data_IF_874875451778
#
_entry.id   IF_874875451778
#
_cell.length_a   1.000
_cell.length_b   1.000
_cell.length_c   1.000
_cell.angle_alpha   90.00
_cell.angle_beta   90.00
_cell.angle_gamma   90.00
#
_symmetry.space_group_name_H-M   'P 1'
#
loop_
_entity.id
_entity.type
_entity.pdbx_description
1 polymer ?
#
# COMPACT_ATOMS: atom_id res chain seq x y z
N UNK A 1 11.32 -2.54 14.18
CA UNK A 1 10.58 -2.86 14.28
C UNK A 1 9.15 -3.19 12.92
N UNK A 2 9.57 -3.83 12.13
CA UNK A 2 8.56 -3.46 10.77
C UNK A 2 7.47 -4.55 10.66
N UNK A 3 6.40 -4.58 10.18
CA UNK A 3 5.59 -5.75 9.60
C UNK A 3 4.83 -4.83 8.47
N UNK A 4 4.99 -5.52 7.02
CA UNK A 4 4.70 -5.25 5.80
C UNK A 4 3.83 -6.30 5.32
N UNK A 5 2.82 -5.99 5.70
CA UNK A 5 1.44 -6.83 4.60
C UNK A 5 1.62 -7.02 3.40
N UNK A 6 1.75 -8.25 2.47
CA UNK A 6 1.97 -8.76 1.27
C UNK A 6 3.64 -8.52 0.76
N UNK A 7 4.52 -8.22 1.88
CA UNK A 7 5.43 -7.95 1.48
C UNK A 7 6.84 -8.72 0.89
N UNK A 8 6.09 -9.81 0.28
CA UNK A 8 6.75 -10.98 -0.25
C UNK A 8 7.28 -10.92 -2.07
N UNK A 9 6.62 -9.79 -2.50
CA UNK A 9 7.19 -10.02 -3.69
C UNK A 9 6.45 -8.35 -4.10
N UNK A 10 6.73 -7.38 -5.63
CA UNK A 10 6.65 -6.25 -6.04
C UNK A 10 6.64 -5.39 -5.20
N UNK A 11 6.04 -4.16 -5.38
CA UNK A 11 5.83 -3.21 -4.51
C UNK A 11 6.03 -3.54 -2.79
N UNK A 12 5.18 -4.50 -2.15
CA UNK A 12 5.64 -4.90 -0.67
C UNK A 12 6.88 -5.50 -0.36
N UNK A 13 7.63 -6.51 -1.47
CA UNK A 13 8.72 -6.62 -1.18
C UNK A 13 10.10 -5.36 -1.45
N UNK A 14 9.71 -4.62 -1.97
CA UNK A 14 10.71 -3.50 -2.38
C UNK A 14 10.62 -2.43 -1.09
N UNK A 15 9.27 -2.38 -0.48
CA UNK A 15 8.82 -1.60 0.67
C UNK A 15 10.02 -2.40 1.79
N UNK A 16 10.08 -3.69 1.78
CA UNK A 16 10.24 -4.53 3.06
C UNK A 16 11.63 -4.47 2.94
N UNK A 17 12.50 -4.39 1.04
CA UNK A 17 13.86 -4.18 1.47
C UNK A 17 14.63 -3.13 1.44
N UNK A 18 13.76 -2.00 1.41
CA UNK A 18 14.16 -0.52 2.15
C UNK A 18 14.18 -0.21 3.13
N UNK A 19 13.18 -0.95 4.36
CA UNK A 19 13.22 -0.93 5.70
C UNK A 19 14.40 -1.63 6.15
N UNK A 20 14.49 -2.68 5.80
CA UNK A 20 15.46 -3.70 5.97
C UNK A 20 17.43 -3.09 5.63
N UNK A 21 17.69 -2.45 4.50
CA UNK A 21 18.84 -1.19 4.29
C UNK A 21 18.71 0.00 5.16
N UNK A 22 17.63 0.02 5.50
CA UNK A 22 17.48 1.58 6.75
C UNK A 22 17.95 0.28 8.06
N UNK A 23 18.04 -0.89 8.54
CA UNK A 23 18.64 -1.10 9.39
C UNK A 23 17.27 -1.85 10.46
N UNK A 24 16.09 -1.82 9.79
CA UNK A 24 15.17 -2.39 10.34
C UNK A 24 15.06 -3.86 10.55
N UNK A 25 14.86 -4.55 11.63
CA UNK A 25 13.84 -5.89 11.62
C UNK A 25 12.69 -6.02 10.96
N UNK A 26 12.80 -6.74 9.66
CA UNK A 26 11.17 -6.83 9.12
C UNK A 26 10.54 -8.17 8.94
N UNK A 27 9.47 -8.68 9.39
CA UNK A 27 8.01 -9.31 8.89
C UNK A 27 7.47 -8.95 7.98
N UNK A 28 7.43 -9.88 7.12
CA UNK A 28 6.53 -9.77 6.19
C UNK A 28 5.10 -10.88 6.31
N UNK A 29 4.02 -11.10 5.68
CA UNK A 29 3.00 -12.17 5.31
C UNK A 29 2.12 -11.89 4.38
N UNK A 30 1.29 -13.07 4.06
CA UNK A 30 1.21 -13.22 2.65
C UNK A 30 0.47 -14.43 2.81
N UNK A 31 -0.92 -14.68 1.94
CA UNK A 31 -1.73 -15.80 2.09
C UNK A 31 -0.54 -17.06 1.70
N UNK A 32 0.07 -17.49 1.06
CA UNK A 32 1.26 -18.51 0.83
C UNK A 32 2.77 -17.73 0.54
N UNK A 33 3.75 -18.28 0.92
CA UNK A 33 5.09 -18.20 0.86
C UNK A 33 5.30 -17.95 -0.65
N UNK A 34 6.64 -17.51 -0.79
CA UNK A 34 6.97 -17.12 -2.33
C UNK A 34 8.47 -17.93 -2.47
N UNK A 35 9.01 -18.46 -3.40
CA UNK A 35 10.21 -18.65 -3.35
C UNK A 35 11.32 -17.28 -3.27
N UNK A 36 12.23 -17.70 -2.53
CA UNK A 36 13.49 -16.65 -2.53
C UNK A 36 12.72 -15.78 -1.31
N UNK A 37 11.48 -15.85 -0.45
CA UNK A 37 11.55 -14.54 1.06
C UNK A 37 13.00 -14.30 1.64
N UNK A 38 13.21 -12.82 1.70
CA UNK A 38 14.30 -12.48 2.33
C UNK A 38 14.08 -12.23 3.82
N UNK A 39 12.98 -12.06 3.85
CA UNK A 39 12.21 -11.52 5.70
C UNK A 39 11.84 -12.62 6.18
N UNK A 40 11.61 -12.87 7.58
CA UNK A 40 11.08 -13.13 8.13
C UNK A 40 9.37 -13.15 7.68
N UNK A 41 9.13 -14.57 7.34
CA UNK A 41 7.88 -14.63 6.65
C UNK A 41 7.20 -15.84 8.14
N UNK A 42 5.31 -15.03 7.59
CA UNK A 42 4.30 -15.46 8.23
C UNK A 42 3.01 -15.95 7.52
N UNK A 43 2.55 -16.70 7.37
CA UNK A 43 1.27 -16.88 6.45
C UNK A 43 0.02 -16.54 7.18
N UNK A 44 -0.87 -15.19 6.49
CA UNK A 44 -1.61 -14.29 6.59
C UNK A 44 -2.62 -14.06 5.59
N UNK A 45 -3.86 -14.44 5.90
CA UNK A 45 -4.92 -13.87 5.36
C UNK A 45 -5.58 -12.43 5.79
N UNK A 46 -5.16 -11.33 5.38
CA UNK A 46 -5.67 -9.51 5.28
C UNK A 46 -6.91 -9.44 5.47
N UNK A 47 -7.68 -10.57 5.15
CA UNK A 47 -9.10 -10.52 5.35
C UNK A 47 -9.61 -11.19 6.16
N UNK A 48 -9.34 -11.84 7.34
CA UNK A 48 -9.38 -12.58 8.29
C UNK A 48 -9.01 -12.04 9.85
N UNK A 49 -9.79 -11.46 10.70
CA UNK A 49 -8.88 -10.24 11.75
C UNK A 49 -8.73 -11.26 12.43
N UNK A 50 -8.99 -12.54 12.96
CA UNK A 50 -8.30 -13.17 14.21
C UNK A 50 -7.01 -13.49 13.41
N UNK A 51 -6.75 -14.05 12.01
CA UNK A 51 -5.66 -14.16 11.88
C UNK A 51 -4.64 -12.63 11.65
N UNK A 52 -5.32 -11.73 11.55
CA UNK A 52 -4.16 -10.55 11.69
C UNK A 52 -3.72 -10.21 12.94
N UNK A 53 -4.92 -10.81 13.96
CA UNK A 53 -4.44 -10.09 14.99
C UNK A 53 -3.62 -11.14 15.48
N UNK A 54 -3.87 -12.45 15.73
CA UNK A 54 -3.04 -13.42 16.05
C UNK A 54 -1.17 -13.34 15.51
N UNK A 55 -1.51 -12.51 14.12
CA UNK A 55 0.24 -12.40 13.56
C UNK A 55 0.71 -10.99 14.40
N UNK A 56 -0.12 -10.23 14.47
CA UNK A 56 0.19 -8.95 15.44
C UNK A 56 0.43 -9.39 17.11
N UNK A 57 -0.30 -10.22 17.62
CA UNK A 57 0.70 -10.79 18.95
C UNK A 57 1.82 -11.08 18.90
N UNK A 58 1.88 -12.19 18.10
CA UNK A 58 3.22 -13.23 17.35
C UNK A 58 4.05 -12.32 17.33
N UNK A 59 4.25 -11.19 16.50
CA UNK A 59 5.49 -10.10 16.17
C UNK A 59 5.55 -9.74 17.27
N UNK A 60 4.53 -9.26 18.51
CA UNK A 60 4.55 -8.47 19.64
C UNK A 60 5.21 -8.80 20.38
N UNK A 61 5.26 -10.57 21.03
CA UNK A 61 5.30 -11.29 21.74
C UNK A 61 7.28 -12.03 21.45
N UNK A 62 7.56 -12.08 20.24
CA UNK A 62 8.87 -12.59 19.34
C UNK A 62 9.61 -11.04 19.86
N UNK A 63 9.35 -10.19 19.37
CA UNK A 63 10.24 -9.22 19.10
C UNK A 63 9.94 -7.78 20.16
N UNK A 64 9.43 -7.94 21.26
CA UNK A 64 8.48 -7.26 22.15
C UNK A 64 8.29 -5.57 21.77
N UNK A 65 8.06 -5.82 20.42
CA UNK A 65 7.58 -4.53 20.08
C UNK A 65 6.98 -4.47 18.17
N UNK A 66 6.11 -3.58 17.83
CA UNK A 66 5.71 -3.26 16.83
C UNK A 66 5.65 -1.84 16.31
N UNK A 67 6.56 -1.21 15.72
CA UNK A 67 6.75 0.29 15.47
C UNK A 67 6.92 0.70 14.73
N UNK A 68 6.61 -0.08 13.27
CA UNK A 68 5.55 -0.11 11.89
C UNK A 68 4.91 -1.00 11.44
N UNK A 69 3.87 -0.66 10.91
CA UNK A 69 2.73 -1.43 10.23
C UNK A 69 2.61 -0.91 8.44
N UNK A 70 3.15 -1.49 7.55
CA UNK A 70 3.00 -0.70 6.41
C UNK A 70 1.81 -1.78 6.04
N UNK A 71 0.13 -1.72 5.35
CA UNK A 71 -0.60 -2.51 4.79
C UNK A 71 -0.33 -2.17 3.29
N UNK A 72 0.36 -3.09 3.06
CA UNK A 72 0.78 -2.91 1.09
C UNK A 72 -0.03 -4.12 0.91
N UNK A 73 -0.80 -5.16 1.38
CA UNK A 73 -1.29 -6.40 0.64
C UNK A 73 -2.69 -5.80 -0.27
N UNK A 74 -2.62 -6.01 -1.17
CA UNK A 74 -4.04 -5.45 -2.40
C UNK A 74 -3.90 -5.56 -3.42
N UNK A 75 -4.33 -5.30 -4.52
CA UNK A 75 -5.05 -5.99 -5.70
C UNK A 75 -6.23 -6.03 -6.09
N UNK A 76 -6.52 -5.88 -7.64
CA UNK A 76 -7.19 -6.46 -8.37
C UNK A 76 -7.03 -6.87 -9.61
N UNK A 77 -7.50 -7.83 -10.13
CA UNK A 77 -7.72 -8.00 -11.63
C UNK A 77 -8.59 -6.74 -12.34
N UNK A 78 -8.87 -6.75 -13.89
CA UNK A 78 -9.71 -5.70 -14.42
C UNK A 78 -10.46 -6.44 -14.80
N UNK A 79 -12.18 -6.41 -14.34
CA UNK A 79 -13.24 -6.96 -15.03
C UNK A 79 -14.33 -5.73 -14.98
N UNK A 80 -14.44 -5.43 -16.33
CA UNK A 80 -15.56 -4.90 -16.22
C UNK A 80 -16.78 -4.69 -14.86
N UNK A 81 -17.59 -3.24 -14.55
CA UNK A 81 -18.34 -3.93 -13.75
C UNK A 81 -19.39 -4.47 -13.57
N UNK A 82 -19.87 -4.09 -15.39
CA UNK A 82 -20.95 -4.89 -15.29
C UNK A 82 -21.16 -6.08 -15.75
N UNK A 83 -20.16 -6.94 -15.87
CA UNK A 83 -19.75 -8.35 -16.00
C UNK A 83 -19.25 -9.18 -14.59
N UNK A 84 -18.77 -8.48 -13.73
CA UNK A 84 -18.23 -8.27 -12.26
C UNK A 84 -19.23 -9.28 -11.69
N UNK A 85 -19.38 -10.37 -10.81
CA UNK A 85 -20.25 -10.94 -9.88
C UNK A 85 -20.30 -9.59 -8.41
N UNK A 86 -21.34 -9.63 -7.60
CA UNK A 86 -21.36 -8.67 -6.36
C UNK A 86 -20.51 -9.67 -5.69
N UNK A 87 -20.26 -10.90 -5.28
CA UNK A 87 -18.96 -11.21 -4.86
C UNK A 87 -17.42 -11.38 -4.87
N UNK A 88 -17.28 -10.73 -6.54
CA UNK A 88 -16.02 -10.18 -6.76
C UNK A 88 -16.01 -8.64 -6.39
N UNK A 89 -16.79 -7.87 -6.08
CA UNK A 89 -16.63 -6.85 -5.71
C UNK A 89 -16.56 -6.82 -3.99
N UNK A 90 -17.30 -7.44 -3.32
CA UNK A 90 -17.16 -7.75 -1.62
C UNK A 90 -16.03 -8.19 -1.75
N UNK A 91 -15.23 -9.52 -2.49
CA UNK A 91 -13.89 -9.40 -1.73
C UNK A 91 -12.61 -8.63 -2.17
N UNK A 92 -12.74 -7.85 -3.16
CA UNK A 92 -12.11 -6.18 -3.61
C UNK A 92 -12.23 -5.56 -2.74
N UNK A 93 -13.46 -5.45 -1.54
CA UNK A 93 -13.44 -4.52 -0.99
C UNK A 93 -13.17 -5.24 0.73
N UNK A 94 -13.37 -6.08 0.86
CA UNK A 94 -12.52 -6.98 1.59
C UNK A 94 -11.00 -7.30 2.34
N UNK A 95 -10.23 -6.72 0.61
CA UNK A 95 -8.95 -7.00 0.62
C UNK A 95 -7.98 -5.92 0.68
N UNK A 96 -8.78 -4.90 -0.26
CA UNK A 96 -8.13 -3.52 -0.27
C UNK A 96 -8.75 -2.27 0.97
N UNK A 97 -9.82 -3.00 0.87
CA UNK A 97 -9.94 -1.47 2.60
C UNK A 97 -10.34 -2.31 3.65
N UNK A 98 -11.20 -3.55 4.25
CA UNK A 98 -11.13 -3.92 5.58
C UNK A 98 -10.04 -4.62 5.95
N UNK A 99 -9.37 -5.16 4.99
CA UNK A 99 -8.03 -5.94 5.72
C UNK A 99 -7.29 -4.89 6.29
N UNK A 100 -7.31 -3.35 5.50
CA UNK A 100 -6.16 -2.38 5.94
C UNK A 100 -7.01 -1.71 7.41
N UNK A 101 -7.95 -1.86 7.28
CA UNK A 101 -8.83 -1.32 8.74
C UNK A 101 -8.48 -2.20 9.89
N UNK A 102 -8.72 -3.96 9.64
CA UNK A 102 -7.98 -5.11 10.61
C UNK A 102 -7.12 -5.05 10.87
N UNK A 103 -5.64 -5.16 9.93
CA UNK A 103 -4.37 -4.60 10.25
C UNK A 103 -3.77 -3.46 11.05
N UNK A 104 -4.74 -2.56 10.70
CA UNK A 104 -4.46 -1.05 11.59
C UNK A 104 -4.96 -1.38 12.89
N UNK A 105 -6.20 -1.71 12.92
CA UNK A 105 -6.93 -1.89 14.33
C UNK A 105 -6.17 -2.51 15.22
N UNK A 106 -5.49 -3.99 15.05
CA UNK A 106 -4.90 -4.57 15.79
C UNK A 106 -3.03 -4.14 16.11
N UNK A 107 -2.53 -3.37 15.09
CA UNK A 107 -1.32 -2.80 15.07
C UNK A 107 -1.44 -1.55 16.32
N UNK A 108 -2.48 -0.94 16.41
CA UNK A 108 -2.78 0.38 17.06
C UNK A 108 -3.33 0.01 18.57
N UNK A 109 -3.95 -1.52 18.77
CA UNK A 109 -3.76 -1.83 20.18
C UNK A 109 -2.54 -1.93 20.99
N UNK A 110 -1.80 -2.94 19.84
CA UNK A 110 -0.14 -2.61 20.28
C UNK A 110 0.79 -1.65 20.77
N UNK A 111 0.49 -0.69 19.66
CA UNK A 111 1.24 0.49 19.42
C UNK A 111 1.18 1.44 20.96
N UNK A 112 -0.29 1.52 21.12
CA UNK A 112 -0.56 2.54 22.06
C UNK A 112 -0.04 2.34 23.42
N UNK A 113 0.44 1.03 24.11
CA UNK A 113 0.20 0.62 24.85
C UNK A 113 2.50 0.33 25.04
N UNK A 114 2.88 1.27 23.50
CA UNK A 114 4.12 0.96 23.81
C UNK A 114 4.73 2.53 24.14
N UNK A 115 5.94 2.58 24.98
CA UNK A 115 6.63 3.95 25.46
C UNK A 115 6.65 4.91 23.85
N UNK A 116 7.12 4.62 22.79
CA UNK A 116 7.40 4.96 22.00
C UNK A 116 6.02 5.39 20.33
N UNK A 117 5.30 4.84 20.92
CA UNK A 117 4.00 4.28 20.01
C UNK A 117 4.22 3.56 18.98
N UNK A 118 4.19 4.23 17.68
CA UNK A 118 4.24 3.53 16.71
C UNK A 118 3.47 4.70 15.41
N UNK A 119 3.93 3.91 14.09
CA UNK A 119 3.49 4.55 12.41
C UNK A 119 2.48 3.31 12.19
N UNK A 120 1.83 4.22 11.22
CA UNK A 120 1.20 3.20 10.44
C UNK A 120 1.05 3.99 8.56
N UNK A 121 1.43 3.38 8.03
CA UNK A 121 1.42 3.56 6.70
C UNK A 121 0.44 2.37 5.40
N UNK A 122 -0.12 3.48 4.91
CA UNK A 122 -1.09 2.38 4.19
C UNK A 122 -0.24 2.60 2.39
N UNK A 123 -0.41 1.92 1.70
CA UNK A 123 -0.20 2.31 0.11
C UNK A 123 -1.82 2.16 -0.32
N UNK A 124 -2.00 3.42 -0.56
CA UNK A 124 -3.19 3.82 -1.51
C UNK A 124 -2.67 3.72 -2.96
N UNK A 125 -4.00 4.03 -4.02
CA UNK A 125 -3.61 4.29 -5.43
C UNK A 125 -3.66 5.66 -6.01
N UNK A 126 -3.81 5.97 -7.16
CA UNK A 126 -3.83 6.85 -8.21
C UNK A 126 -5.47 6.62 -8.34
N UNK A 127 -5.67 5.37 -8.45
CA UNK A 127 -7.07 4.87 -8.89
C UNK A 127 -7.75 5.11 -7.77
N UNK A 128 -7.53 5.24 -6.88
CA UNK A 128 -8.84 6.28 -5.45
C UNK A 128 -8.66 7.54 -5.65
N UNK A 129 -8.31 8.54 -7.01
CA UNK A 129 -8.02 9.77 -7.32
C UNK A 129 -8.57 10.00 -8.68
N UNK A 130 -8.80 9.02 -9.08
CA UNK A 130 -9.27 9.39 -10.66
C UNK A 130 -10.10 7.97 -11.36
N UNK A 131 -11.04 8.32 -12.16
CA UNK A 131 -11.79 7.60 -12.48
C UNK A 131 -11.10 5.94 -13.00
N UNK A 132 -11.08 4.77 -12.22
CA UNK A 132 -10.82 3.73 -12.49
C UNK A 132 -11.83 2.75 -13.55
N UNK A 133 -12.24 2.49 -13.98
CA UNK A 133 -12.69 1.73 -15.33
C UNK A 133 -12.27 0.09 -15.07
N UNK A 134 -12.94 -0.46 -14.74
CA UNK A 134 -12.69 -2.36 -14.87
C UNK A 134 -11.64 -2.47 -13.36
N UNK A 135 -11.64 -1.30 -12.96
CA UNK A 135 -11.26 -1.45 -11.78
C UNK A 135 -11.91 -1.16 -10.35
N UNK A 136 -13.63 -0.62 -10.28
CA UNK A 136 -14.24 0.69 -9.87
C UNK A 136 -14.20 0.48 -8.15
N UNK A 137 -14.68 -1.09 -7.89
CA UNK A 137 -14.26 -1.62 -6.38
C UNK A 137 -13.06 -1.26 -5.77
N UNK A 138 -11.78 -1.12 -6.24
CA UNK A 138 -10.36 -0.86 -5.92
C UNK A 138 -10.33 0.16 -6.08
N UNK A 139 -10.70 1.11 -6.99
CA UNK A 139 -10.74 2.77 -6.82
C UNK A 139 -11.67 3.28 -6.06
N UNK A 140 -12.73 2.73 -5.27
CA UNK A 140 -13.38 3.05 -4.12
C UNK A 140 -12.69 2.42 -3.06
N UNK A 141 -12.39 1.42 -2.71
CA UNK A 141 -11.70 1.10 -1.60
C UNK A 141 -10.28 1.53 -1.55
N UNK A 142 -9.41 1.89 -2.55
CA UNK A 142 -8.18 3.01 -2.27
C UNK A 142 -8.55 4.24 -1.35
N UNK A 143 -10.07 5.22 -2.42
CA UNK A 143 -10.31 5.95 -1.49
C UNK A 143 -10.65 5.94 -0.16
N UNK A 144 -11.70 5.04 0.30
CA UNK A 144 -11.62 4.80 1.28
C UNK A 144 -10.45 4.44 2.39
N UNK A 145 -9.56 4.29 1.75
CA UNK A 145 -7.69 3.83 2.82
C UNK A 145 -7.52 5.48 2.61
N UNK A 146 -7.45 6.39 2.05
CA UNK A 146 -7.07 7.92 1.91
C UNK A 146 -8.30 8.53 3.22
N UNK A 147 -9.88 8.11 2.88
CA UNK A 147 -10.55 8.62 4.44
C UNK A 147 -9.96 8.05 5.54
N UNK A 148 -9.90 6.47 5.96
CA UNK A 148 -9.29 5.92 7.21
C UNK A 148 -8.00 6.45 7.69
N UNK A 149 -7.09 6.86 6.51
CA UNK A 149 -5.68 7.45 7.01
C UNK A 149 -6.27 8.80 7.85
N UNK A 150 -6.92 10.13 7.80
CA UNK A 150 -7.15 11.11 7.42
C UNK A 150 -8.18 10.61 9.47
N UNK A 151 -9.28 9.70 9.24
CA UNK A 151 -9.84 9.40 10.66
C UNK A 151 -9.04 8.86 11.75
N UNK A 152 -8.95 8.06 11.41
CA UNK A 152 -7.94 7.33 12.53
C UNK A 152 -6.24 8.03 12.73
N UNK A 153 -5.64 8.72 12.41
CA UNK A 153 -5.10 10.19 12.65
C UNK A 153 -5.17 10.84 13.33
N UNK A 154 -6.46 11.15 13.56
CA UNK A 154 -7.10 11.90 14.86
C UNK A 154 -7.51 11.07 16.26
N UNK A 155 -7.63 9.85 15.97
CA UNK A 155 -8.46 9.13 16.77
C UNK A 155 -7.13 8.34 17.60
N UNK A 156 -5.94 8.15 16.72
CA UNK A 156 -5.18 7.27 17.41
C UNK A 156 -3.72 8.36 18.08
N UNK A 157 -3.92 9.45 17.75
CA UNK A 157 -3.06 10.12 18.02
C UNK A 157 -3.18 10.30 19.80
N UNK A 158 -1.97 11.00 20.24
CA UNK A 158 -0.66 11.21 19.93
C UNK A 158 0.21 9.92 19.85
N UNK A 159 -0.50 9.23 20.06
CA UNK A 159 0.45 8.06 20.29
C UNK A 159 1.19 7.34 18.62
N UNK A 160 0.03 7.28 17.84
CA UNK A 160 0.25 6.64 16.81
C UNK A 160 -0.06 7.78 15.26
N UNK A 161 1.00 7.42 14.72
CA UNK A 161 0.89 8.95 13.45
C UNK A 161 0.10 7.50 12.05
N UNK A 162 -0.80 7.92 11.61
CA UNK A 162 -1.62 7.22 10.42
C UNK A 162 -1.45 7.69 8.84
N UNK A 163 -0.46 7.33 7.95
CA UNK A 163 0.05 8.45 6.84
C UNK A 163 -0.44 7.23 5.89
N UNK A 164 -0.67 7.45 4.51
CA UNK A 164 -0.75 6.86 3.54
C UNK A 164 0.11 7.15 1.80
N UNK A 165 0.36 6.25 1.17
CA UNK A 165 1.79 6.59 0.29
C UNK A 165 0.52 6.53 -1.20
N UNK A 166 0.53 7.21 -1.93
CA UNK A 166 -0.72 6.67 -2.80
C UNK A 166 0.41 6.73 -4.28
N UNK A 167 0.23 5.55 -4.74
CA UNK A 167 1.39 4.80 -5.18
C UNK A 167 0.67 5.02 -6.87
N UNK A 168 1.34 5.84 -7.80
CA UNK A 168 1.01 5.57 -9.15
C UNK A 168 1.32 4.09 -10.16
N UNK A 169 1.92 3.91 -11.40
CA UNK A 169 2.12 3.01 -11.91
C UNK A 169 3.68 2.58 -11.38
N UNK A 170 3.27 1.05 -10.87
CA UNK A 170 5.09 0.71 -10.54
C UNK A 170 5.01 -0.72 -11.49
N UNK A 171 6.58 -0.82 -11.78
CA UNK A 171 6.94 -1.67 -12.22
C UNK A 171 7.45 -2.89 -11.31
N UNK A 172 6.40 -3.86 -11.06
CA UNK A 172 6.76 -5.14 -10.51
C UNK A 172 7.43 -6.24 -11.54
N UNK A 173 7.59 -7.84 -10.45
CA UNK A 173 7.39 -8.81 -11.61
C UNK A 173 6.16 -9.25 -12.33
N UNK A 174 5.25 -8.64 -11.89
CA UNK A 174 3.73 -8.98 -12.71
C UNK A 174 3.66 -7.52 -13.97
N UNK A 175 4.43 -6.83 -13.74
CA UNK A 175 4.17 -5.51 -15.22
C UNK A 175 3.70 -5.74 -16.26
N UNK A 176 3.42 -6.84 -16.69
CA UNK A 176 3.49 -7.69 -18.12
C UNK A 176 1.59 -8.04 -17.77
N UNK A 177 0.97 -8.52 -16.69
CA UNK A 177 -0.16 -8.68 -16.40
C UNK A 177 -0.83 -7.65 -16.37
N UNK A 178 -0.80 -6.23 -16.24
CA UNK A 178 -1.16 -5.32 -15.94
C UNK A 178 -1.28 -3.87 -17.09
N UNK A 179 -0.23 -4.32 -17.86
CA UNK A 179 0.16 -3.14 -18.70
C UNK A 179 0.85 -3.80 -20.13
N UNK A 180 0.58 -4.86 -20.36
CA UNK A 180 1.15 -5.49 -21.62
C UNK A 180 2.55 -5.38 -21.56
N UNK A 181 3.02 -6.38 -23.02
CA UNK A 181 4.10 -6.29 -23.38
C UNK A 181 5.22 -4.99 -23.64
N UNK A 182 6.53 -4.87 -23.73
CA UNK A 182 7.36 -3.67 -23.53
C UNK A 182 7.10 -2.68 -24.38
N UNK A 183 6.57 -2.26 -25.24
CA UNK A 183 6.04 -1.28 -26.20
C UNK A 183 4.56 -0.87 -25.43
N UNK A 184 3.49 -1.59 -25.01
CA UNK A 184 3.00 -1.18 -23.98
C UNK A 184 2.98 -0.77 -22.82
N UNK A 185 3.82 -1.28 -22.18
CA UNK A 185 4.51 -0.51 -21.16
C UNK A 185 5.01 0.58 -21.60
N UNK A 186 6.16 0.54 -22.33
CA UNK A 186 6.68 2.25 -22.99
C UNK A 186 5.63 2.78 -23.45
N UNK A 187 4.41 2.68 -23.82
CA UNK A 187 3.24 3.54 -23.94
C UNK A 187 2.68 4.35 -22.70
N UNK A 188 2.19 3.21 -21.86
CA UNK A 188 1.91 3.67 -20.54
C UNK A 188 3.29 4.51 -19.91
N UNK A 189 4.15 4.42 -19.88
CA UNK A 189 5.75 5.10 -19.46
C UNK A 189 5.14 6.66 -19.27
N UNK A 190 5.06 6.82 -21.26
CA UNK A 190 5.06 8.09 -21.77
C UNK A 190 4.06 8.96 -21.22
N UNK A 191 2.72 8.10 -20.54
CA UNK A 191 1.70 8.79 -19.90
C UNK A 191 2.03 9.82 -18.79
N UNK A 192 3.30 9.45 -18.00
CA UNK A 192 3.50 9.53 -16.92
C UNK A 192 5.15 10.87 -16.92
N UNK A 193 4.33 12.32 -16.40
CA UNK A 193 5.55 13.41 -16.75
C UNK A 193 6.74 13.12 -16.45
N UNK A 194 7.12 12.11 -15.62
CA UNK A 194 8.50 11.47 -15.38
C UNK A 194 9.13 10.39 -16.35
N UNK A 195 7.86 9.76 -16.84
CA UNK A 195 8.61 9.26 -18.53
C UNK A 195 8.55 8.03 -18.01
N UNK A 196 8.15 7.37 -17.19
CA UNK A 196 9.06 6.30 -16.30
C UNK A 196 7.52 5.52 -14.96
N UNK A 197 7.74 4.21 -15.52
CA UNK A 197 7.24 3.33 -13.82
C UNK A 197 8.07 4.16 -12.83
N UNK A 198 7.33 3.70 -12.21
CA UNK A 198 8.21 3.62 -10.72
C UNK A 198 8.53 2.39 -10.51
N UNK A 199 9.93 2.51 -9.40
CA UNK A 199 10.22 1.26 -8.95
C UNK A 199 9.90 0.75 -7.42
N UNK A 200 9.58 -0.33 -7.42
CA UNK A 200 9.28 -0.60 -6.26
C UNK A 200 9.96 -0.45 -4.78
N UNK A 201 10.87 0.27 -4.98
CA UNK A 201 12.01 0.80 -3.65
C UNK A 201 11.32 2.48 -3.57
N UNK A 202 10.90 3.37 -4.58
CA UNK A 202 10.57 4.13 -4.53
C UNK A 202 9.22 4.72 -3.89
N UNK A 203 8.53 3.75 -3.66
CA UNK A 203 7.32 3.56 -2.95
C UNK A 203 7.99 2.87 -1.40
N UNK A 204 8.21 2.09 -1.46
CA UNK A 204 9.45 1.76 0.06
C UNK A 204 10.18 2.83 0.63
N UNK A 205 10.61 3.99 0.03
CA UNK A 205 11.34 4.70 0.18
C UNK A 205 10.24 6.04 1.40
N UNK A 206 9.31 6.54 0.07
CA UNK A 206 7.95 6.71 0.52
C UNK A 206 7.41 6.72 2.16
N UNK A 207 7.66 5.68 2.43
CA UNK A 207 7.04 4.36 3.53
C UNK A 207 7.87 5.07 4.40
N UNK A 208 9.03 4.23 4.01
CA UNK A 208 10.04 4.55 5.46
C UNK A 208 10.56 6.69 5.82
N UNK A 209 10.28 7.30 5.19
CA UNK A 209 10.01 8.50 4.97
C UNK A 209 9.02 8.81 6.15
N UNK A 210 7.60 8.20 5.70
CA UNK A 210 6.67 8.48 6.49
C UNK A 210 6.59 7.78 7.76
N UNK A 211 7.11 6.71 8.06
CA UNK A 211 7.84 5.91 9.13
C UNK A 211 8.88 6.69 10.22
N UNK A 212 9.55 6.79 9.67
CA UNK A 212 10.45 7.94 10.38
C UNK A 212 10.17 9.56 11.34
N UNK A 213 11.03 9.28 12.00
CA UNK A 213 11.05 10.46 13.05
C UNK A 213 11.12 12.21 12.10
N UNK A 214 11.86 11.71 11.13
CA UNK A 214 11.64 13.30 9.99
C UNK A 214 10.66 13.26 9.69
N UNK A 215 9.27 12.06 10.16
CA UNK A 215 7.80 12.88 9.77
C UNK A 215 6.87 13.01 11.50
N UNK A 216 7.33 12.98 12.28
CA UNK A 216 7.25 13.12 13.44
C UNK A 216 5.59 14.10 13.82
N UNK A 217 5.91 15.28 12.91
CA UNK A 217 4.43 16.14 12.92
C UNK A 217 3.48 15.57 11.63
N UNK A 218 3.95 14.68 10.85
CA UNK A 218 2.84 13.56 9.75
C UNK A 218 2.46 13.11 9.49
N UNK A 219 1.17 13.17 10.01
CA UNK A 219 -0.25 12.04 10.40
C UNK A 219 -1.11 12.56 9.56
N UNK A 220 -2.23 12.04 9.16
CA UNK A 220 -3.85 11.50 8.29
C UNK A 220 -3.12 12.15 6.89
N UNK A 221 -1.77 12.37 6.36
CA UNK A 221 -1.35 12.57 5.63
C UNK A 221 -1.41 12.02 4.39
N UNK A 222 -1.60 12.22 2.97
CA UNK A 222 -1.73 11.39 1.83
C UNK A 222 -0.51 11.70 0.67
N UNK A 223 0.77 10.83 0.61
CA UNK A 223 1.87 11.84 0.14
C UNK A 223 1.69 10.76 -1.32
N UNK A 224 1.76 11.33 -2.20
CA UNK A 224 1.50 10.92 -3.79
C UNK A 224 2.76 10.88 -4.64
N UNK A 225 3.34 9.26 -4.82
CA UNK A 225 4.21 8.92 -5.54
C UNK A 225 4.20 8.74 -6.45
N UNK A 226 3.69 9.23 -7.92
CA UNK A 226 3.16 9.18 -9.58
C UNK A 226 4.06 9.79 -10.35
N UNK A 227 5.12 10.41 -10.05
CA UNK A 227 6.19 10.95 -11.20
C UNK A 227 4.54 11.96 -12.05
N UNK A 228 4.57 12.72 -11.01
CA UNK A 228 3.77 13.90 -11.84
C UNK A 228 1.81 13.78 -11.47
N UNK A 229 1.69 12.27 -11.99
CA UNK A 229 0.47 11.93 -12.32
C UNK A 229 0.38 11.46 -13.68
N UNK A 230 -0.66 11.73 -14.29
CA UNK A 230 -1.61 11.73 -15.51
C UNK A 230 -1.62 13.14 -16.39
N UNK A 231 -1.50 13.51 -17.17
CA UNK A 231 -1.72 14.76 -17.84
C UNK A 231 -3.06 14.90 -18.35
N UNK A 232 -3.99 16.04 -18.13
CA UNK A 232 -5.12 15.85 -18.55
C UNK A 232 -5.04 15.14 -20.14
N UNK A 233 -6.05 14.34 -20.51
CA UNK A 233 -6.24 14.00 -22.23
C UNK A 233 -6.70 15.22 -23.11
N UNK A 234 -7.16 16.12 -22.96
CA UNK A 234 -7.62 16.90 -23.47
C UNK A 234 -6.17 17.89 -23.97
N UNK A 235 -5.32 17.94 -23.16
CA UNK A 235 -4.08 18.80 -23.68
C UNK A 235 -3.36 18.37 -24.81
N UNK A 236 -3.57 17.06 -24.94
CA UNK A 236 -2.89 16.01 -25.57
C UNK A 236 -3.46 16.09 -27.37
N UNK A 237 -5.34 16.51 -26.66
CA UNK A 237 -6.18 16.56 -28.29
C UNK A 237 -6.08 18.03 -28.59
N UNK A 238 -5.55 19.12 -28.07
CA UNK A 238 -5.88 20.33 -28.35
C UNK A 238 -4.99 21.03 -29.20
N UNK A 239 -5.22 22.03 -30.51
CA UNK A 239 -3.72 22.40 -31.11
C UNK A 239 -3.85 23.51 -30.63
N UNK A 240 -4.29 24.15 -29.26
CA UNK A 240 -4.16 25.79 -28.92
C UNK A 240 -2.72 25.73 -28.08
N UNK A 241 -1.93 24.41 -27.60
CA UNK A 241 -0.76 24.42 -27.34
C UNK A 241 0.42 23.94 -27.89
N UNK A 242 0.28 23.55 -29.27
CA UNK A 242 1.32 23.33 -30.44
C UNK A 242 2.21 24.24 -30.99
#
# INVERSE_FOLDING_TARGET
MVLVTGGVRGVGAGISDVFARQGATVVTCARRPVEGVRHEFHPCDVRDPDAVAGLIDHVHERHGRLDVLVNNAGGSPHVPTAEASPRFHQKVIELNLLGVLYASQAANAVMQHQPGGGSIVSVSSVSGRRPSPGTAAYGAAKAGVDSLTASLAVEWAPKVRVNSVVAGMVATEQVELFYGDADSQAAVAATIPLGRLAQPSEIGWAAAFLASDAASYISGATLAVHGGGEPPPFLAASAANK
#
